data_IF_093402705661
#
_entry.id   IF_093402705661
#
_cell.length_a   1.000
_cell.length_b   1.000
_cell.length_c   1.000
_cell.angle_alpha   90.00
_cell.angle_beta   90.00
_cell.angle_gamma   90.00
#
_symmetry.space_group_name_H-M   'P 1'
#
loop_
_entity.id
_entity.type
_entity.pdbx_description
1 polymer ?
#
# COMPACT_ATOMS: atom_id res chain seq x y z
N UNK A 1 -5.71 -22.70 -22.67
CA UNK A 1 -4.14 -22.00 -23.07
C UNK A 1 -3.59 -21.07 -24.19
N UNK A 2 -4.04 -21.69 -25.27
CA UNK A 2 -4.54 -21.19 -26.78
C UNK A 2 -4.30 -19.38 -26.61
N UNK A 3 -5.71 -19.27 -26.16
CA UNK A 3 -6.23 -18.10 -25.71
C UNK A 3 -5.51 -16.35 -25.32
N UNK A 4 -4.12 -17.28 -24.32
CA UNK A 4 -3.48 -16.48 -23.91
C UNK A 4 -1.67 -16.73 -24.17
N UNK A 5 -1.48 -17.41 -25.60
CA UNK A 5 -0.28 -17.45 -25.81
C UNK A 5 0.37 -18.66 -25.67
N UNK A 6 -0.12 -19.37 -24.77
CA UNK A 6 0.76 -20.42 -24.34
C UNK A 6 1.95 -20.62 -23.39
N UNK A 7 2.66 -21.94 -22.77
CA UNK A 7 3.10 -21.75 -22.36
C UNK A 7 4.44 -20.87 -22.16
N UNK A 8 5.18 -20.72 -23.80
CA UNK A 8 5.65 -19.84 -24.11
C UNK A 8 5.62 -18.47 -23.79
N UNK A 9 4.76 -18.15 -24.14
CA UNK A 9 4.01 -16.73 -23.11
C UNK A 9 4.31 -16.51 -22.02
N UNK A 10 4.12 -17.42 -21.07
CA UNK A 10 4.17 -17.37 -19.50
C UNK A 10 5.59 -17.13 -19.19
N UNK A 11 6.61 -17.86 -20.27
CA UNK A 11 8.10 -17.68 -20.16
C UNK A 11 8.86 -16.75 -20.36
N UNK A 12 8.27 -16.00 -21.26
CA UNK A 12 8.65 -14.75 -21.72
C UNK A 12 8.20 -13.61 -20.25
N UNK A 13 6.53 -13.50 -20.45
CA UNK A 13 6.78 -12.72 -19.00
C UNK A 13 7.40 -13.13 -17.62
N UNK A 14 7.95 -14.32 -17.03
CA UNK A 14 8.47 -14.68 -16.34
C UNK A 14 10.02 -14.03 -16.68
N UNK A 15 10.52 -13.86 -17.84
CA UNK A 15 11.69 -13.11 -17.90
C UNK A 15 11.67 -11.64 -18.22
N UNK A 16 10.59 -11.49 -18.46
CA UNK A 16 10.31 -9.28 -18.31
C UNK A 16 10.50 -9.13 -16.98
N UNK A 17 10.21 -9.35 -16.03
CA UNK A 17 10.34 -8.87 -14.77
C UNK A 17 11.89 -9.27 -14.27
N UNK A 18 12.57 -7.81 -13.51
CA UNK A 18 14.02 -7.49 -12.99
C UNK A 18 13.57 -8.55 -11.71
N UNK A 19 12.75 -8.14 -11.16
CA UNK A 19 12.85 -7.97 -9.90
C UNK A 19 11.04 -8.44 -9.20
N UNK A 20 10.83 -8.99 -8.36
CA UNK A 20 9.41 -8.95 -8.07
C UNK A 20 9.05 -7.44 -6.64
N UNK A 21 10.35 -7.06 -6.14
CA UNK A 21 10.17 -6.25 -5.14
C UNK A 21 9.34 -4.75 -6.01
N UNK A 22 9.55 -4.90 -7.13
CA UNK A 22 9.16 -3.76 -8.09
C UNK A 22 7.78 -4.09 -8.30
N UNK A 23 7.21 -4.96 -8.15
CA UNK A 23 5.23 -4.97 -8.80
C UNK A 23 4.70 -4.39 -8.32
N UNK A 24 4.44 -3.95 -7.09
CA UNK A 24 3.75 -2.96 -6.69
C UNK A 24 3.36 -1.49 -7.88
N UNK A 25 4.83 -1.58 -7.72
CA UNK A 25 5.08 0.25 -8.73
C UNK A 25 4.14 -0.48 -10.14
N UNK A 26 4.47 -1.41 -10.62
CA UNK A 26 3.72 -1.54 -11.82
C UNK A 26 1.82 -1.96 -11.90
N UNK A 27 1.52 -2.67 -10.96
CA UNK A 27 0.52 -2.72 -10.16
C UNK A 27 -0.31 -1.53 -10.12
N UNK A 28 0.25 -0.42 -9.70
CA UNK A 28 -0.29 1.22 -9.63
C UNK A 28 -0.33 1.81 -10.53
N UNK A 29 0.55 1.39 -11.94
CA UNK A 29 0.25 1.70 -13.05
C UNK A 29 -0.98 1.09 -13.74
N UNK A 30 -1.03 0.06 -13.50
CA UNK A 30 -1.91 -1.19 -14.52
C UNK A 30 -3.63 -0.58 -13.59
N UNK A 31 -3.65 -0.12 -12.49
CA UNK A 31 -4.59 0.34 -11.69
C UNK A 31 -5.02 1.53 -12.28
N UNK A 32 -3.80 2.88 -12.02
CA UNK A 32 -4.21 4.58 -12.49
C UNK A 32 -4.66 4.21 -13.76
N UNK A 33 -4.23 2.95 -15.24
CA UNK A 33 -5.08 2.83 -16.40
C UNK A 33 -6.62 2.73 -16.73
N UNK A 34 -6.53 1.29 -15.66
CA UNK A 34 -7.97 1.40 -15.38
C UNK A 34 -8.80 2.04 -15.11
N UNK A 35 -8.77 2.86 -14.26
CA UNK A 35 -9.53 4.15 -13.48
C UNK A 35 -9.88 5.10 -14.47
N UNK A 36 -8.96 5.46 -15.62
CA UNK A 36 -9.02 6.45 -16.92
C UNK A 36 -9.62 6.19 -17.69
N UNK A 37 -9.60 4.44 -18.17
CA UNK A 37 -10.63 3.85 -18.72
C UNK A 37 -11.82 4.15 -18.53
N UNK A 38 -12.42 3.80 -17.34
CA UNK A 38 -13.47 3.48 -16.43
C UNK A 38 -14.28 5.16 -16.20
N UNK A 39 -13.20 6.13 -16.32
CA UNK A 39 -14.07 7.64 -16.17
C UNK A 39 -14.07 7.95 -17.68
N UNK A 40 -13.56 7.35 -18.49
CA UNK A 40 -13.59 7.92 -20.42
C UNK A 40 -14.95 7.12 -20.35
N UNK A 41 -15.20 5.86 -20.36
CA UNK A 41 -16.99 5.34 -20.05
C UNK A 41 -17.48 6.34 -19.21
N UNK A 42 -17.49 6.36 -18.07
CA UNK A 42 -18.39 7.15 -17.38
C UNK A 42 -18.82 8.85 -17.97
N UNK A 43 -17.48 9.22 -18.65
CA UNK A 43 -18.39 10.52 -20.07
C UNK A 43 -18.70 10.24 -20.26
N UNK A 44 -18.52 9.35 -21.66
CA UNK A 44 -19.68 8.62 -22.98
C UNK A 44 -20.86 8.58 -22.09
N UNK A 45 -21.04 7.73 -21.38
CA UNK A 45 -22.41 7.79 -20.90
C UNK A 45 -23.48 8.40 -20.34
N UNK A 46 -22.64 9.57 -19.04
CA UNK A 46 -22.82 11.28 -19.52
C UNK A 46 -23.13 11.93 -20.55
N UNK A 47 -22.63 12.22 -21.64
CA UNK A 47 -22.43 12.95 -22.41
C UNK A 47 -23.75 11.96 -23.43
N UNK A 48 -23.98 10.58 -23.71
CA UNK A 48 -24.89 10.32 -24.35
C UNK A 48 -26.42 10.39 -23.78
N UNK A 49 -26.77 10.67 -22.43
CA UNK A 49 -27.72 10.36 -21.27
C UNK A 49 -27.79 11.99 -21.74
N UNK A 50 -27.14 12.95 -22.05
CA UNK A 50 -27.15 14.31 -22.63
C UNK A 50 -28.18 14.78 -23.66
N UNK A 51 -27.82 13.57 -24.64
CA UNK A 51 -28.82 13.79 -25.95
C UNK A 51 -30.30 12.99 -25.90
N UNK A 52 -30.60 12.81 -24.32
CA UNK A 52 -31.93 11.75 -24.91
C UNK A 52 -32.80 13.21 -24.05
N UNK A 53 -33.85 12.43 -24.60
CA UNK A 53 -35.00 13.98 -24.41
C UNK A 53 -35.36 13.56 -22.41
N UNK A 54 -34.32 13.15 -21.68
CA UNK A 54 -34.95 12.78 -19.89
C UNK A 54 -34.66 14.58 -19.41
N UNK A 55 -35.19 13.95 -18.25
CA UNK A 55 -35.36 14.91 -16.95
C UNK A 55 -33.89 15.54 -16.60
N UNK A 56 -33.67 16.75 -16.65
CA UNK A 56 -32.41 17.18 -16.43
C UNK A 56 -31.96 16.58 -15.07
N UNK A 57 -32.80 16.58 -13.87
CA UNK A 57 -32.68 16.39 -12.77
C UNK A 57 -32.29 14.39 -12.56
N UNK A 58 -32.24 13.77 -13.09
CA UNK A 58 -32.06 12.27 -13.73
C UNK A 58 -30.61 12.13 -14.16
N UNK A 59 -30.48 13.08 -14.77
CA UNK A 59 -29.30 13.03 -16.10
C UNK A 59 -27.49 13.20 -14.91
N UNK A 60 -28.04 14.24 -14.05
CA UNK A 60 -27.35 15.09 -12.87
C UNK A 60 -27.16 13.58 -11.57
N UNK A 61 -28.42 13.38 -11.47
CA UNK A 61 -28.18 11.92 -10.38
C UNK A 61 -27.65 10.63 -10.51
N UNK A 62 -27.48 10.88 -11.70
CA UNK A 62 -26.94 9.32 -12.56
C UNK A 62 -25.37 9.88 -12.92
N UNK A 63 -24.94 10.65 -13.32
CA UNK A 63 -23.80 11.18 -13.17
C UNK A 63 -22.93 11.16 -11.67
N UNK A 64 -23.73 12.10 -11.17
CA UNK A 64 -22.84 11.91 -9.46
C UNK A 64 -22.83 10.28 -8.78
N UNK A 65 -23.80 9.66 -9.60
CA UNK A 65 -23.43 8.30 -9.14
C UNK A 65 -22.76 7.76 -9.67
N UNK A 66 -22.26 7.45 -11.00
CA UNK A 66 -20.98 7.19 -11.95
C UNK A 66 -20.03 7.75 -11.00
N UNK A 67 -19.86 9.44 -10.95
CA UNK A 67 -18.70 9.50 -10.65
C UNK A 67 -18.21 9.46 -8.71
N UNK A 68 -18.80 8.86 -8.33
CA UNK A 68 -19.34 8.22 -6.58
C UNK A 68 -18.27 6.89 -6.88
N UNK A 69 -18.62 5.99 -8.02
CA UNK A 69 -18.38 4.40 -7.92
C UNK A 69 -17.27 4.80 -7.99
N UNK A 70 -16.29 5.28 -9.26
CA UNK A 70 -15.35 5.62 -9.41
C UNK A 70 -14.29 5.85 -8.57
N UNK A 71 -14.73 6.93 -7.24
CA UNK A 71 -14.25 7.40 -6.32
C UNK A 71 -13.88 6.51 -4.97
N UNK A 72 -15.04 5.02 -4.93
CA UNK A 72 -14.65 4.46 -4.30
C UNK A 72 -13.55 3.53 -3.97
N UNK A 73 -13.12 3.18 -5.21
CA UNK A 73 -12.24 2.24 -5.81
C UNK A 73 -11.28 2.72 -5.67
N UNK A 74 -11.24 4.09 -4.46
CA UNK A 74 -9.52 4.44 -3.87
C UNK A 74 -9.45 4.33 -2.87
N UNK A 75 -10.63 3.94 -1.66
CA UNK A 75 -10.72 3.76 -0.13
C UNK A 75 -10.46 2.41 0.28
N UNK A 76 -9.50 1.44 -0.22
CA UNK A 76 -9.28 0.38 0.41
C UNK A 76 -8.33 0.43 0.75
N UNK A 77 -7.73 0.43 1.93
CA UNK A 77 -6.60 0.18 2.72
C UNK A 77 -6.23 1.35 3.25
N UNK A 78 -6.30 1.45 4.75
CA UNK A 78 -5.39 2.24 6.06
C UNK A 78 -6.09 2.33 7.34
N UNK A 79 -7.00 1.55 7.83
CA UNK A 79 -7.24 1.43 9.17
C UNK A 79 -7.48 -0.04 9.43
N UNK A 80 -6.44 -0.43 9.83
CA UNK A 80 -5.95 -1.61 10.90
C UNK A 80 -6.94 -0.30 12.64
N UNK A 81 -7.32 -1.71 12.62
CA UNK A 81 -8.22 -1.71 14.21
C UNK A 81 -7.35 -1.25 15.54
N UNK A 82 -7.65 -0.15 16.00
CA UNK A 82 -6.98 0.55 17.25
C UNK A 82 -7.23 -0.64 17.76
N UNK A 83 -7.77 -1.74 18.19
CA UNK A 83 -7.83 -2.82 19.16
C UNK A 83 -6.72 -3.49 18.94
N UNK A 84 -6.30 -3.99 17.78
CA UNK A 84 -5.25 -4.74 17.41
C UNK A 84 -3.93 -4.16 17.48
N UNK A 85 -4.01 -3.12 17.37
CA UNK A 85 -2.56 -1.84 17.46
C UNK A 85 -2.04 -2.09 19.36
N UNK A 86 -2.79 -2.14 20.19
CA UNK A 86 -2.99 -2.04 21.61
C UNK A 86 -2.86 -3.14 22.14
N UNK A 87 -3.26 -4.48 21.84
CA UNK A 87 -2.82 -5.54 21.49
C UNK A 87 -1.70 -5.95 21.56
N UNK A 88 -0.82 -5.42 20.52
CA UNK A 88 0.52 -5.60 20.09
C UNK A 88 1.62 -4.82 20.58
N UNK A 89 1.04 -3.89 21.08
CA UNK A 89 1.93 -2.65 22.03
C UNK A 89 1.82 -3.26 23.20
N UNK A 90 0.83 -4.23 24.05
CA UNK A 90 0.98 -5.18 25.04
C UNK A 90 1.85 -5.89 25.35
N UNK A 91 1.81 -6.95 24.52
CA UNK A 91 2.64 -7.98 24.15
C UNK A 91 3.98 -7.65 24.15
N UNK A 92 4.37 -6.68 23.18
CA UNK A 92 6.04 -6.27 23.33
C UNK A 92 5.85 -5.39 24.51
N UNK A 93 5.64 -4.53 25.63
CA UNK A 93 5.91 -4.36 26.49
C UNK A 93 6.12 -5.35 27.67
N UNK A 94 5.08 -6.73 27.57
CA UNK A 94 5.54 -7.77 28.51
C UNK A 94 6.55 -8.31 28.04
N UNK A 95 7.19 -8.40 26.87
CA UNK A 95 8.47 -8.71 26.73
C UNK A 95 9.52 -8.22 27.19
N UNK A 96 9.27 -7.10 26.83
CA UNK A 96 10.23 -5.69 27.05
C UNK A 96 10.57 -6.33 28.81
N UNK A 97 9.63 -6.33 29.86
CA UNK A 97 9.65 -6.27 31.18
C UNK A 97 10.33 -7.77 31.55
N UNK A 98 9.92 -8.73 30.95
CA UNK A 98 10.61 -10.04 31.33
C UNK A 98 11.81 -10.70 31.15
N UNK A 99 12.73 -9.66 30.42
CA UNK A 99 14.36 -9.60 30.17
C UNK A 99 15.03 -8.21 30.87
N UNK A 100 14.66 -8.42 32.25
CA UNK A 100 15.35 -8.18 33.20
C UNK A 100 16.91 -7.98 33.44
N UNK A 101 17.67 -7.86 33.01
CA UNK A 101 19.14 -8.03 33.13
C UNK A 101 20.10 -7.56 31.86
N UNK A 102 19.55 -7.41 30.88
CA UNK A 102 20.50 -6.84 29.25
C UNK A 102 19.89 -5.88 28.52
N UNK A 103 20.70 -4.93 28.61
CA UNK A 103 20.31 -3.93 26.95
C UNK A 103 18.84 -4.52 26.46
N UNK A 104 17.63 -3.68 26.46
CA UNK A 104 16.81 -4.08 25.69
C UNK A 104 16.83 -4.34 24.01
N UNK A 105 17.87 -3.74 23.74
CA UNK A 105 18.65 -4.35 21.94
C UNK A 105 20.29 -4.62 22.14
N UNK A 106 20.77 -5.03 20.98
CA UNK A 106 21.97 -5.42 21.01
C UNK A 106 22.72 -4.54 21.86
N UNK A 107 23.35 -5.27 22.39
CA UNK A 107 24.66 -4.21 23.02
C UNK A 107 25.60 -3.69 21.86
N UNK A 108 26.23 -2.64 22.19
CA UNK A 108 27.18 -2.36 21.82
C UNK A 108 28.40 -2.56 21.89
N UNK A 109 28.49 -3.10 23.34
CA UNK A 109 30.06 -3.32 24.26
C UNK A 109 30.56 -2.25 24.41
N UNK A 110 30.02 -0.81 24.58
CA UNK A 110 30.15 0.43 25.01
C UNK A 110 29.32 0.76 25.79
N UNK A 111 29.25 0.36 27.46
CA UNK A 111 28.34 0.54 28.95
C UNK A 111 27.75 2.05 28.56
N UNK A 112 28.82 2.77 28.47
CA UNK A 112 28.00 4.28 28.51
C UNK A 112 27.05 4.82 27.34
N UNK A 113 27.47 3.87 25.88
CA UNK A 113 26.28 4.15 24.85
C UNK A 113 25.13 3.08 25.04
N UNK A 114 25.41 2.04 25.94
CA UNK A 114 24.69 1.12 26.01
C UNK A 114 23.30 1.68 27.11
N UNK A 115 24.16 2.36 28.04
CA UNK A 115 22.63 3.38 29.09
C UNK A 115 22.39 4.08 28.78
N UNK A 116 22.76 4.61 26.95
CA UNK A 116 22.25 5.95 26.45
C UNK A 116 21.20 5.80 25.70
N UNK A 117 21.33 4.11 24.91
CA UNK A 117 20.81 3.71 23.89
C UNK A 117 19.85 2.61 24.52
N UNK A 118 19.98 2.35 25.91
CA UNK A 118 19.20 0.78 25.75
C UNK A 118 19.68 0.21 24.69
N UNK A 119 20.94 0.10 23.95
CA UNK A 119 21.37 -0.67 22.94
C UNK A 119 20.56 -0.69 21.48
N UNK A 120 21.21 -1.63 20.42
CA UNK A 120 20.49 -1.09 19.01
C UNK A 120 19.59 -2.18 18.98
N UNK A 121 18.34 -1.78 18.95
CA UNK A 121 16.87 -2.03 18.43
C UNK A 121 16.61 -2.17 17.09
N UNK A 122 16.07 -3.48 17.15
CA UNK A 122 15.80 -4.09 15.60
C UNK A 122 14.59 -2.98 14.96
N UNK A 123 14.70 -2.53 13.60
CA UNK A 123 14.11 -1.64 12.72
C UNK A 123 14.71 -0.22 12.95
N UNK A 124 15.79 0.03 13.83
CA UNK A 124 16.40 1.59 13.89
C UNK A 124 17.50 1.40 12.99
N UNK A 125 17.69 2.37 12.08
CA UNK A 125 18.49 2.89 11.43
C UNK A 125 19.84 3.66 12.06
N UNK A 126 20.54 3.05 12.14
CA UNK A 126 21.60 3.79 12.96
C UNK A 126 23.10 4.29 12.25
N UNK A 127 23.23 5.80 11.91
CA UNK A 127 24.15 6.33 11.51
C UNK A 127 25.18 7.06 12.07
N UNK A 128 26.40 6.43 12.05
CA UNK A 128 27.72 6.76 12.88
C UNK A 128 28.62 7.58 11.78
N UNK A 129 28.63 9.09 11.87
CA UNK A 129 29.75 9.99 10.99
C UNK A 129 30.54 10.64 11.81
N UNK A 130 31.47 10.57 11.18
CA UNK A 130 32.89 11.07 12.05
C UNK A 130 33.50 12.07 10.73
N UNK A 131 34.50 12.89 11.11
CA UNK A 131 35.32 13.56 10.41
C UNK A 131 36.37 12.83 9.98
N UNK A 132 37.58 12.96 8.74
CA UNK A 132 38.63 12.06 8.50
C UNK A 132 39.62 12.42 9.58
#
# INVERSE_FOLDING_TARGET
LEQVGDVQYLTLLANLVPSSAVAGHYAQIVQNKAILRDLINASQQISAACYQQEEVASILENAERLIFQLSQSRVQRDFEGMPEIIAQVYEHIAQMVQNKGSVSGLSTGFRELDELTSGLQPSDLIIVAARP
#
